data_IF_732225677484
#
_entry.id   IF_732225677484
#
_cell.length_a   1.000
_cell.length_b   1.000
_cell.length_c   1.000
_cell.angle_alpha   90.00
_cell.angle_beta   90.00
_cell.angle_gamma   90.00
#
_symmetry.space_group_name_H-M   'P 1'
#
loop_
_entity.id
_entity.type
_entity.pdbx_description
1 polymer ?
#
# COMPACT_ATOMS: atom_id res chain seq x y z
N UNK A 1 -23.38 15.01 -3.80
CA UNK A 1 -22.09 14.47 -4.34
C UNK A 1 -20.60 15.66 -3.76
N UNK A 2 -19.72 15.52 -3.29
CA UNK A 2 -18.55 16.24 -2.71
C UNK A 2 -17.34 16.19 -3.83
N UNK A 3 -16.48 16.89 -3.75
CA UNK A 3 -15.50 17.11 -4.55
C UNK A 3 -14.40 16.73 -3.13
N UNK A 4 -14.10 15.72 -3.18
CA UNK A 4 -12.51 15.43 -2.40
C UNK A 4 -11.17 15.69 -2.87
N UNK A 5 -10.99 15.15 -4.39
CA UNK A 5 -9.47 16.20 -4.50
C UNK A 5 -9.67 16.55 -5.63
N UNK A 6 -8.81 17.37 -6.10
CA UNK A 6 -8.53 17.72 -7.77
C UNK A 6 -7.22 18.29 -7.74
N UNK A 7 -6.46 17.61 -9.18
CA UNK A 7 -5.60 17.71 -9.60
C UNK A 7 -5.42 18.40 -11.15
N UNK A 8 -4.25 18.78 -11.60
CA UNK A 8 -4.08 18.93 -12.77
C UNK A 8 -2.61 18.80 -13.15
N UNK A 9 -2.57 18.03 -14.82
CA UNK A 9 -1.51 17.69 -15.38
C UNK A 9 -1.72 17.42 -16.89
N UNK A 10 -0.68 17.00 -17.51
CA UNK A 10 -1.02 16.27 -19.02
C UNK A 10 -1.21 14.69 -18.71
N UNK A 11 -2.43 14.30 -18.96
CA UNK A 11 -2.47 12.75 -18.38
C UNK A 11 -3.11 12.24 -19.82
N UNK A 12 -2.92 12.79 -20.78
CA UNK A 12 -3.85 12.10 -22.28
C UNK A 12 -2.30 12.29 -22.80
N UNK A 13 -1.33 13.26 -22.88
CA UNK A 13 0.15 13.29 -23.62
C UNK A 13 -0.17 13.99 -24.58
N UNK A 14 -1.01 15.23 -24.92
CA UNK A 14 -1.43 16.18 -26.04
C UNK A 14 -0.55 17.89 -25.40
N UNK A 15 0.33 17.84 -24.55
CA UNK A 15 0.48 19.08 -23.61
C UNK A 15 -0.16 20.15 -23.44
N UNK A 16 -1.48 19.12 -23.10
CA UNK A 16 -2.06 20.95 -22.67
C UNK A 16 -3.02 19.71 -21.17
N UNK A 17 -3.00 20.94 -20.46
CA UNK A 17 -3.23 20.65 -18.81
C UNK A 17 -4.54 20.06 -18.72
N UNK A 18 -5.12 18.73 -18.25
CA UNK A 18 -6.54 18.14 -18.43
C UNK A 18 -6.77 18.76 -16.86
N UNK A 19 -8.64 17.98 -16.27
CA UNK A 19 -8.43 18.01 -14.89
C UNK A 19 -8.53 16.75 -14.74
N UNK A 20 -8.73 16.50 -12.76
CA UNK A 20 -8.54 15.10 -12.28
C UNK A 20 -9.21 15.20 -11.52
N UNK A 21 -10.43 14.71 -10.98
CA UNK A 21 -11.35 15.48 -9.97
C UNK A 21 -11.80 13.79 -9.31
N UNK A 22 -12.03 13.57 -7.49
CA UNK A 22 -12.38 12.52 -7.17
C UNK A 22 -13.62 13.33 -6.12
N UNK A 23 -14.64 12.81 -6.94
CA UNK A 23 -16.48 12.87 -6.52
C UNK A 23 -16.37 11.77 -5.31
N UNK A 24 -17.41 12.07 -4.45
CA UNK A 24 -18.29 11.26 -3.58
C UNK A 24 -19.33 11.69 -2.77
N UNK A 25 -20.03 10.91 -2.62
CA UNK A 25 -20.94 11.28 -1.35
C UNK A 25 -20.75 11.03 0.30
N UNK A 26 -21.08 12.07 0.72
CA UNK A 26 -20.34 12.28 2.27
C UNK A 26 -21.99 12.08 3.02
N UNK A 27 -22.76 10.87 3.48
CA UNK A 27 -23.92 10.72 4.21
C UNK A 27 -23.72 11.53 5.17
N UNK A 28 -22.95 11.66 6.18
CA UNK A 28 -22.87 13.06 7.13
C UNK A 28 -22.62 14.50 6.75
N UNK A 29 -22.87 14.80 5.28
CA UNK A 29 -23.21 16.29 4.80
C UNK A 29 -21.32 16.33 5.19
N UNK A 30 -21.11 18.02 4.38
CA UNK A 30 -19.71 18.41 4.25
C UNK A 30 -18.73 18.56 5.09
N UNK A 31 -19.49 18.29 6.44
CA UNK A 31 -17.96 18.18 7.59
C UNK A 31 -17.96 16.64 7.77
N UNK A 32 -18.60 15.92 6.87
CA UNK A 32 -18.46 14.12 7.32
C UNK A 32 -16.94 13.89 6.55
N UNK A 33 -16.26 13.08 7.33
CA UNK A 33 -15.08 12.57 7.06
C UNK A 33 -14.89 11.20 6.47
N UNK A 34 -15.87 10.47 6.26
CA UNK A 34 -16.17 9.18 5.31
C UNK A 34 -17.08 9.61 3.95
N UNK A 35 -16.85 9.22 2.96
CA UNK A 35 -17.31 9.17 1.67
C UNK A 35 -17.90 7.54 0.68
N UNK A 36 -18.34 7.44 0.53
CA UNK A 36 -19.21 6.58 -0.60
C UNK A 36 -19.48 6.92 -1.82
N UNK A 37 -19.40 5.66 -2.70
CA UNK A 37 -19.76 6.11 -4.19
C UNK A 37 -18.41 7.50 -4.84
N UNK A 38 -17.33 6.70 -4.42
CA UNK A 38 -16.16 8.16 -4.52
C UNK A 38 -15.83 7.11 -5.73
N UNK A 39 -15.66 8.32 -7.22
CA UNK A 39 -16.01 8.24 -8.44
C UNK A 39 -14.49 9.23 -9.25
N UNK A 40 -13.70 8.74 -9.77
CA UNK A 40 -12.80 9.22 -10.77
C UNK A 40 -13.31 10.07 -11.75
N UNK A 41 -13.25 11.91 -12.18
CA UNK A 41 -13.65 11.42 -13.10
C UNK A 41 -12.41 12.14 -13.93
N UNK A 42 -12.17 12.09 -15.25
CA UNK A 42 -11.26 12.87 -16.26
C UNK A 42 -11.65 13.41 -17.15
N UNK A 43 -11.44 15.43 -17.12
CA UNK A 43 -11.84 15.80 -18.04
C UNK A 43 -10.54 16.53 -18.90
N UNK A 44 -10.67 16.16 -20.02
CA UNK A 44 -10.03 17.36 -21.27
C UNK A 44 -10.15 18.35 -21.15
N UNK A 45 -8.65 18.58 -21.19
CA UNK A 45 -8.28 20.14 -21.69
C UNK A 45 -8.53 20.95 -22.63
N UNK A 46 -8.48 19.99 -24.07
CA UNK A 46 -8.73 20.57 -25.40
C UNK A 46 -10.56 20.83 -25.46
N UNK A 47 -10.88 19.24 -24.97
CA UNK A 47 -12.07 19.06 -25.56
C UNK A 47 -13.14 19.66 -24.82
N UNK A 48 -12.57 19.05 -23.55
CA UNK A 48 -13.87 19.08 -22.21
C UNK A 48 -14.66 17.98 -21.86
N UNK A 49 -14.40 16.65 -22.79
CA UNK A 49 -15.41 15.97 -22.71
C UNK A 49 -14.27 15.16 -21.30
N UNK A 50 -15.74 14.32 -20.96
CA UNK A 50 -15.07 13.35 -19.56
C UNK A 50 -15.31 12.27 -19.51
N UNK A 51 -14.65 11.32 -18.89
CA UNK A 51 -14.11 10.07 -18.36
C UNK A 51 -14.53 9.92 -17.26
N UNK A 52 -15.54 9.14 -16.86
CA UNK A 52 -16.11 8.85 -15.42
C UNK A 52 -15.26 6.77 -15.24
N UNK A 53 -14.65 7.16 -14.00
CA UNK A 53 -14.40 5.69 -13.94
C UNK A 53 -14.71 5.55 -12.94
N UNK A 54 -15.38 3.84 -12.58
CA UNK A 54 -15.82 3.45 -11.56
C UNK A 54 -14.99 2.54 -11.04
N UNK A 55 -14.79 2.93 -9.40
CA UNK A 55 -13.30 2.33 -8.68
C UNK A 55 -14.06 0.77 -7.96
N UNK A 56 -13.61 0.18 -7.97
CA UNK A 56 -14.12 -1.36 -7.36
C UNK A 56 -14.28 -1.06 -5.84
N UNK A 57 -13.46 -0.65 -5.55
CA UNK A 57 -13.70 -0.50 -3.93
C UNK A 57 -13.60 1.17 -3.75
N UNK A 58 -14.63 1.67 -3.72
CA UNK A 58 -15.46 3.22 -3.55
C UNK A 58 -15.58 3.72 -2.44
N UNK A 59 -15.19 3.14 -1.20
CA UNK A 59 -15.52 3.94 -0.03
C UNK A 59 -14.67 3.82 1.04
N UNK A 60 -14.38 4.95 1.84
CA UNK A 60 -13.62 5.01 2.86
C UNK A 60 -13.46 6.21 3.18
N UNK A 61 -12.30 6.64 3.61
CA UNK A 61 -11.53 8.43 4.53
C UNK A 61 -10.67 8.90 3.55
N UNK A 62 -9.87 10.09 3.59
CA UNK A 62 -9.20 10.58 3.31
C UNK A 62 -8.62 10.21 1.52
N UNK A 63 -9.61 10.51 0.53
CA UNK A 63 -9.69 9.88 -0.52
C UNK A 63 -8.87 10.90 -1.32
N UNK A 64 -7.83 10.80 -2.14
CA UNK A 64 -6.98 11.56 -2.80
C UNK A 64 -6.21 11.54 -3.72
N UNK A 65 -5.54 12.18 -4.79
CA UNK A 65 -5.21 11.90 -5.90
C UNK A 65 -3.94 12.55 -5.82
N UNK A 66 -3.09 11.68 -6.48
CA UNK A 66 -1.33 12.08 -6.66
C UNK A 66 -1.17 11.82 -8.42
N UNK A 67 -0.41 12.87 -9.09
CA UNK A 67 -0.29 13.05 -10.42
C UNK A 67 1.41 12.70 -10.66
N UNK A 68 1.89 11.50 -11.78
CA UNK A 68 2.79 11.60 -11.60
C UNK A 68 3.16 10.20 -12.79
N UNK A 69 4.20 10.20 -13.23
CA UNK A 69 4.60 9.06 -14.54
C UNK A 69 5.03 7.86 -14.01
N UNK A 70 4.17 6.62 -13.93
CA UNK A 70 4.69 5.71 -13.13
C UNK A 70 4.80 4.50 -14.07
N UNK A 71 4.73 4.88 -15.50
CA UNK A 71 5.07 3.68 -16.25
C UNK A 71 6.40 3.77 -17.31
N UNK A 72 6.59 5.19 -16.99
CA UNK A 72 8.39 5.73 -17.30
C UNK A 72 8.11 6.05 -18.94
N UNK A 73 6.78 6.78 -19.18
CA UNK A 73 6.30 6.82 -20.80
C UNK A 73 6.36 8.95 -20.86
N UNK A 74 6.69 9.19 -19.70
CA UNK A 74 6.94 10.73 -19.80
C UNK A 74 5.18 11.79 -19.69
N UNK A 75 4.20 10.80 -19.67
CA UNK A 75 2.58 11.10 -19.49
C UNK A 75 2.49 10.87 -17.80
N UNK A 76 1.45 12.01 -17.02
CA UNK A 76 1.14 12.21 -16.28
C UNK A 76 0.21 11.08 -16.67
N UNK A 77 0.55 9.65 -14.88
CA UNK A 77 -0.53 8.72 -14.59
C UNK A 77 -1.03 9.01 -13.66
N UNK A 78 -2.64 8.38 -12.72
CA UNK A 78 -3.30 8.73 -12.03
C UNK A 78 -3.01 7.70 -10.95
N UNK A 79 -2.28 8.17 -9.79
CA UNK A 79 -2.72 7.48 -8.30
C UNK A 79 -3.83 7.68 -7.44
N UNK A 80 -5.03 7.07 -7.38
CA UNK A 80 -5.74 7.30 -6.38
C UNK A 80 -6.14 6.68 -5.54
N UNK A 81 -5.88 6.66 -3.82
CA UNK A 81 -5.47 6.34 -2.85
C UNK A 81 -6.99 6.57 -1.62
N UNK A 82 -7.51 5.59 -1.38
CA UNK A 82 -8.75 5.71 -0.35
C UNK A 82 -8.06 4.92 1.18
N UNK A 83 -8.04 5.01 2.38
CA UNK A 83 -8.26 4.58 3.61
C UNK A 83 -8.91 3.88 3.73
N UNK A 84 -9.57 3.06 3.91
CA UNK A 84 -10.20 1.86 4.19
C UNK A 84 -11.09 2.11 5.66
N UNK A 85 -10.21 2.73 6.97
CA UNK A 85 -10.73 2.74 8.51
C UNK A 85 -10.80 1.38 8.79
N UNK A 86 -10.81 1.57 9.99
CA UNK A 86 -10.65 0.16 11.08
C UNK A 86 -9.22 0.21 11.38
N UNK A 87 -9.30 -0.90 12.34
CA UNK A 87 -7.94 -0.89 13.16
C UNK A 87 -6.38 -1.71 12.14
N UNK A 88 -6.84 -2.55 11.14
CA UNK A 88 -6.30 -3.23 10.31
C UNK A 88 -5.32 -1.89 9.04
N UNK A 89 -6.04 -0.55 9.36
CA UNK A 89 -5.42 0.43 8.42
C UNK A 89 -4.73 -0.01 7.09
N UNK A 90 -6.10 -0.37 6.39
CA UNK A 90 -5.98 -0.97 4.57
C UNK A 90 -6.42 0.64 3.96
N UNK A 91 -6.05 0.26 2.56
CA UNK A 91 -6.00 1.29 1.73
C UNK A 91 -6.66 0.75 0.36
N UNK A 92 -7.70 0.97 -0.39
CA UNK A 92 -8.01 0.85 -1.63
C UNK A 92 -7.14 1.53 -2.31
N UNK A 93 -6.25 1.49 -3.52
CA UNK A 93 -5.39 1.46 -4.46
C UNK A 93 -5.26 1.33 -5.98
N UNK A 94 -5.39 2.37 -6.78
CA UNK A 94 -5.36 2.29 -8.24
C UNK A 94 -4.46 3.12 -8.67
N UNK A 95 -4.00 2.71 -9.94
CA UNK A 95 -3.07 3.52 -11.02
C UNK A 95 -3.57 2.83 -11.93
N UNK A 96 -3.95 4.45 -12.92
CA UNK A 96 -4.59 4.19 -14.20
C UNK A 96 -3.77 5.24 -15.12
N UNK A 97 -3.39 5.08 -16.03
CA UNK A 97 -3.05 5.45 -17.40
C UNK A 97 -4.02 6.33 -18.47
N UNK A 98 -4.03 7.42 -18.60
CA UNK A 98 -5.02 7.89 -19.47
C UNK A 98 -4.38 8.09 -21.07
N UNK A 99 -3.36 7.50 -21.35
CA UNK A 99 -2.95 8.22 -22.66
C UNK A 99 -3.67 8.27 -24.08
N UNK A 100 -3.58 9.12 -24.70
CA UNK A 100 -4.09 9.05 -26.16
C UNK A 100 -5.75 9.21 -25.88
N UNK A 101 -6.00 9.47 -24.69
CA UNK A 101 -7.65 9.26 -24.04
C UNK A 101 -8.44 7.71 -24.02
N UNK A 102 -7.10 7.10 -23.55
CA UNK A 102 -7.29 5.24 -23.45
C UNK A 102 -6.83 5.33 -22.09
N UNK A 103 -7.99 4.72 -21.41
CA UNK A 103 -8.05 4.43 -19.89
C UNK A 103 -7.45 3.02 -19.97
N UNK A 104 -6.14 3.22 -19.09
CA UNK A 104 -5.89 1.60 -18.52
C UNK A 104 -5.19 1.67 -17.21
N UNK A 105 -6.02 0.73 -16.19
CA UNK A 105 -5.54 -0.15 -15.14
C UNK A 105 -3.50 -0.62 -15.00
N UNK A 106 -3.03 0.24 -14.52
CA UNK A 106 -1.63 -0.33 -14.20
C UNK A 106 -1.30 -1.05 -12.56
N UNK A 107 -2.43 -0.31 -11.65
CA UNK A 107 -2.13 -1.06 -10.29
C UNK A 107 -3.78 -1.18 -9.65
N UNK A 108 -3.46 -2.06 -8.94
CA UNK A 108 -4.74 -2.46 -8.92
C UNK A 108 -4.05 -3.08 -6.85
N UNK A 109 -4.31 -2.74 -5.47
CA UNK A 109 -4.39 -3.06 -4.14
C UNK A 109 -5.04 -4.40 -3.89
N UNK A 110 -6.32 -4.78 -4.37
CA UNK A 110 -6.37 -6.12 -4.39
C UNK A 110 -5.46 -7.60 -5.10
N UNK A 111 -5.26 -6.50 -6.44
CA UNK A 111 -4.31 -7.57 -7.06
C UNK A 111 -3.31 -7.99 -6.55
N UNK A 112 -2.92 -6.83 -6.20
CA UNK A 112 -1.15 -6.93 -5.01
C UNK A 112 -1.24 -7.40 -4.29
N UNK A 113 -2.53 -7.74 -3.22
CA UNK A 113 -2.64 -8.76 -1.87
C UNK A 113 -2.72 -9.68 -2.32
N UNK A 114 -3.18 -10.39 -3.63
CA UNK A 114 -3.19 -11.86 -3.96
C UNK A 114 -2.11 -12.16 -4.39
N UNK A 115 -1.56 -11.22 -5.33
CA UNK A 115 0.29 -11.61 -5.48
C UNK A 115 1.27 -11.70 -4.79
N UNK A 116 1.22 -10.84 -3.49
CA UNK A 116 2.52 -10.61 -2.19
C UNK A 116 1.46 -11.42 -0.84
N UNK A 117 2.02 -12.59 -0.88
CA UNK A 117 1.48 -13.29 0.05
C UNK A 117 2.51 -13.30 0.96
N UNK A 118 2.38 -13.09 2.25
CA UNK A 118 3.47 -14.14 2.81
C UNK A 118 3.22 -15.16 4.60
N UNK A 119 3.60 -16.13 4.47
CA UNK A 119 3.18 -16.54 5.97
C UNK A 119 4.32 -16.40 7.16
N UNK A 120 3.60 -16.19 8.55
CA UNK A 120 4.58 -15.88 9.33
C UNK A 120 4.30 -17.00 10.58
N UNK A 121 5.37 -17.42 10.94
CA UNK A 121 5.18 -18.79 11.48
C UNK A 121 6.12 -18.13 12.93
N UNK A 122 5.63 -18.38 14.34
CA UNK A 122 6.30 -18.66 15.45
C UNK A 122 7.69 -19.62 15.13
N UNK A 123 8.97 -19.49 16.11
CA UNK A 123 9.47 -20.59 15.04
C UNK A 123 10.30 -20.93 16.68
N UNK A 124 10.99 -22.01 17.41
CA UNK A 124 11.76 -21.87 18.51
C UNK A 124 12.85 -20.41 19.09
N UNK A 125 12.90 -20.42 19.55
CA UNK A 125 14.23 -19.76 20.43
C UNK A 125 13.55 -18.45 19.94
N UNK A 126 12.26 -17.94 20.15
CA UNK A 126 12.20 -16.68 20.18
C UNK A 126 12.34 -16.05 19.02
N UNK A 127 11.98 -16.74 17.50
CA UNK A 127 11.98 -16.05 16.55
C UNK A 127 10.48 -16.38 16.16
N UNK A 128 10.51 -15.36 14.84
CA UNK A 128 9.12 -15.09 13.88
C UNK A 128 9.82 -15.42 12.27
N UNK A 129 9.09 -16.23 11.75
CA UNK A 129 9.74 -16.47 10.48
C UNK A 129 8.27 -16.00 9.50
N UNK A 130 9.02 -14.99 8.42
CA UNK A 130 8.17 -14.15 7.45
C UNK A 130 8.58 -14.64 6.30
N UNK A 131 8.05 -15.54 5.73
CA UNK A 131 8.38 -16.21 4.26
C UNK A 131 7.76 -15.92 3.07
N UNK A 132 7.60 -15.02 1.85
CA UNK A 132 7.40 -15.13 0.55
C UNK A 132 8.19 -16.45 -0.08
N UNK A 133 6.72 -17.41 -0.73
CA UNK A 133 7.41 -18.43 -1.30
C UNK A 133 7.60 -18.00 -2.65
N UNK A 134 6.80 -16.70 -3.21
CA UNK A 134 6.51 -16.81 -4.35
C UNK A 134 8.25 -15.58 -5.20
N UNK A 135 8.69 -15.14 -4.19
CA UNK A 135 9.70 -14.34 -4.06
C UNK A 135 11.60 -15.65 -3.54
N UNK A 136 10.95 -16.64 -3.13
CA UNK A 136 11.71 -16.95 -2.69
C UNK A 136 12.77 -16.53 -1.96
N UNK A 137 11.96 -15.88 -0.60
CA UNK A 137 12.63 -14.99 0.68
C UNK A 137 12.01 -15.59 1.91
N UNK A 138 13.20 -15.45 3.29
CA UNK A 138 12.47 -15.46 4.00
C UNK A 138 13.18 -14.49 4.81
N UNK A 139 12.80 -14.20 6.02
CA UNK A 139 13.06 -13.11 7.00
C UNK A 139 13.20 -13.74 8.44
N UNK A 140 13.36 -13.62 9.36
CA UNK A 140 13.73 -13.85 10.51
C UNK A 140 13.71 -12.66 11.55
N UNK A 141 12.64 -12.30 12.60
CA UNK A 141 12.51 -11.33 13.38
C UNK A 141 12.64 -12.40 14.71
N UNK A 142 13.79 -11.59 16.09
CA UNK A 142 14.06 -12.04 17.34
C UNK A 142 12.87 -11.10 17.61
N UNK A 143 12.36 -11.88 18.83
CA UNK A 143 11.38 -11.18 19.44
C UNK A 143 11.48 -11.16 21.17
N UNK A 144 12.20 -11.64 21.30
CA UNK A 144 13.26 -11.86 22.57
C UNK A 144 12.88 -10.57 23.63
N UNK A 145 13.03 -9.32 22.94
CA UNK A 145 12.62 -8.22 23.55
C UNK A 145 11.04 -8.07 23.71
N UNK A 146 10.53 -9.01 23.21
CA UNK A 146 8.80 -9.00 23.98
C UNK A 146 8.47 -9.01 25.77
N UNK A 147 9.54 -9.64 26.49
CA UNK A 147 9.32 -9.75 27.80
C UNK A 147 8.95 -10.87 28.04
N UNK A 148 8.92 -11.29 29.11
CA UNK A 148 9.07 -12.27 29.43
C UNK A 148 7.43 -13.10 29.88
N UNK A 149 6.36 -11.49 30.17
CA UNK A 149 4.98 -12.17 30.12
C UNK A 149 4.19 -12.79 28.81
N UNK A 150 5.02 -11.64 27.45
CA UNK A 150 4.69 -12.13 26.27
C UNK A 150 4.86 -13.51 25.84
N UNK A 151 6.50 -13.46 26.41
CA UNK A 151 6.99 -14.81 25.82
C UNK A 151 6.70 -15.63 26.13
N UNK A 152 6.09 -16.04 27.39
CA UNK A 152 5.86 -17.43 28.58
C UNK A 152 4.49 -17.77 27.61
N UNK A 153 3.51 -16.79 27.00
CA UNK A 153 2.28 -17.37 26.03
C UNK A 153 2.70 -18.45 25.21
N UNK A 154 3.54 -18.54 24.94
CA UNK A 154 3.59 -19.35 23.73
C UNK A 154 5.06 -20.27 23.32
N UNK A 155 6.18 -19.69 24.56
CA UNK A 155 7.25 -20.78 24.42
C UNK A 155 7.13 -21.59 26.08
N UNK A 156 7.85 -22.02 25.95
CA UNK A 156 8.46 -22.97 27.16
C UNK A 156 9.46 -22.56 27.65
N UNK A 157 9.83 -22.40 29.02
CA UNK A 157 11.35 -21.82 29.99
C UNK A 157 12.63 -22.28 29.22
N UNK A 158 12.68 -23.49 28.61
CA UNK A 158 13.68 -23.90 26.92
C UNK A 158 13.83 -23.35 26.08
N UNK A 159 12.78 -22.20 25.34
CA UNK A 159 12.82 -21.26 24.84
C UNK A 159 12.02 -21.97 23.49
N UNK A 160 11.58 -23.12 23.54
CA UNK A 160 10.69 -23.97 22.56
C UNK A 160 9.14 -23.78 22.40
N UNK A 161 8.79 -23.62 21.29
CA UNK A 161 7.33 -23.34 21.01
C UNK A 161 6.50 -24.50 21.90
N UNK A 162 5.38 -24.12 22.74
CA UNK A 162 4.39 -24.97 23.66
C UNK A 162 3.45 -25.50 21.98
N UNK A 163 3.31 -25.31 21.13
CA UNK A 163 2.48 -25.50 19.92
C UNK A 163 2.39 -24.40 18.40
N UNK A 164 2.25 -25.09 17.59
CA UNK A 164 2.65 -23.82 16.71
C UNK A 164 1.55 -22.73 16.82
N UNK A 165 2.41 -21.90 16.09
CA UNK A 165 1.59 -20.46 16.37
C UNK A 165 2.06 -19.66 14.76
N UNK A 166 0.83 -18.97 14.72
CA UNK A 166 0.80 -18.04 13.59
C UNK A 166 0.81 -16.19 13.89
N UNK A 167 1.36 -15.40 12.93
CA UNK A 167 0.87 -14.13 12.67
C UNK A 167 0.56 -14.27 11.44
N UNK A 168 0.11 -13.19 10.91
CA UNK A 168 0.03 -12.36 9.69
C UNK A 168 0.60 -11.25 9.10
N UNK A 169 0.78 -11.66 7.70
CA UNK A 169 1.03 -10.11 7.12
C UNK A 169 0.13 -9.76 6.89
N UNK A 170 -0.42 -8.06 7.19
CA UNK A 170 -1.59 -7.80 6.59
C UNK A 170 -1.98 -7.00 5.39
N UNK A 171 -3.23 -6.94 4.66
CA UNK A 171 -3.37 -5.89 3.17
C UNK A 171 -2.49 -4.95 3.49
N UNK A 172 -2.39 -4.46 2.37
CA UNK A 172 -1.96 -2.87 1.81
C UNK A 172 -2.47 -1.97 2.56
N UNK A 173 -1.62 -1.81 3.63
CA UNK A 173 -1.99 -0.54 3.97
C UNK A 173 -1.35 1.25 4.37
N UNK A 174 -0.64 1.24 3.06
CA UNK A 174 0.04 2.02 2.54
C UNK A 174 0.57 2.13 0.87
N UNK A 175 0.71 2.97 0.20
CA UNK A 175 1.50 2.84 -1.17
C UNK A 175 1.33 4.63 -1.30
N UNK A 176 2.90 4.59 -1.58
CA UNK A 176 3.81 5.70 -1.50
C UNK A 176 4.03 5.54 -3.11
N UNK A 177 3.95 7.05 -3.75
CA UNK A 177 4.86 7.63 -5.09
C UNK A 177 6.68 7.55 -4.66
N UNK A 178 7.55 7.08 -4.99
CA UNK A 178 9.26 8.04 -4.76
C UNK A 178 9.83 7.74 -6.18
N UNK A 179 10.72 8.76 -5.94
CA UNK A 179 11.64 8.78 -6.85
C UNK A 179 13.11 7.93 -6.70
N UNK A 180 13.30 7.03 -7.43
CA UNK A 180 14.45 6.36 -6.71
C UNK A 180 15.67 6.73 -8.14
N UNK A 181 15.26 7.07 -9.79
CA UNK A 181 16.09 7.62 -10.41
C UNK A 181 16.10 8.89 -10.59
N UNK A 182 16.74 9.60 -10.00
CA UNK A 182 16.57 10.87 -9.92
C UNK A 182 16.96 11.22 -11.86
N UNK A 183 17.50 10.87 -12.66
CA UNK A 183 17.57 11.47 -13.95
C UNK A 183 16.66 11.08 -14.79
N UNK A 184 15.83 10.39 -13.95
CA UNK A 184 13.77 10.12 -14.70
C UNK A 184 13.36 11.25 -13.85
N UNK A 185 12.10 11.77 -14.67
CA UNK A 185 11.21 12.46 -13.70
C UNK A 185 9.77 11.16 -12.98
N UNK A 186 10.52 9.92 -13.47
CA UNK A 186 9.51 8.49 -13.29
C UNK A 186 9.18 8.47 -11.68
N UNK A 187 8.38 7.71 -11.60
CA UNK A 187 8.00 7.35 -9.84
C UNK A 187 7.87 5.50 -9.78
N UNK A 188 8.47 5.28 -9.06
CA UNK A 188 8.67 4.08 -8.43
C UNK A 188 7.38 3.40 -7.42
N UNK A 189 7.10 2.71 -6.87
CA UNK A 189 5.95 2.37 -5.55
C UNK A 189 6.95 1.71 -4.45
N UNK A 190 6.87 2.20 -2.98
CA UNK A 190 6.47 2.00 -2.04
C UNK A 190 5.45 1.53 -1.56
N UNK A 191 4.95 -0.41 -1.18
CA UNK A 191 4.17 -0.77 -0.80
C UNK A 191 4.39 -0.97 0.76
N UNK A 192 3.94 -0.96 1.77
CA UNK A 192 3.63 -1.47 2.89
C UNK A 192 2.75 -2.11 3.48
N UNK A 193 3.00 -3.25 4.34
CA UNK A 193 1.79 -4.12 4.85
C UNK A 193 2.37 -4.46 6.53
N UNK A 194 1.50 -4.56 7.27
CA UNK A 194 2.02 -4.56 8.68
C UNK A 194 2.03 -6.27 9.13
N UNK A 195 3.83 -6.40 10.02
CA UNK A 195 3.33 -7.64 10.54
C UNK A 195 2.65 -7.87 11.97
N UNK A 196 1.91 -8.85 11.95
CA UNK A 196 1.43 -9.06 13.32
C UNK A 196 1.09 -10.30 13.43
N UNK A 197 1.77 -10.38 15.00
CA UNK A 197 1.44 -11.97 15.89
C UNK A 197 0.02 -12.14 15.60
N UNK A 198 -0.37 -12.88 17.29
CA UNK A 198 -1.83 -13.99 17.25
C UNK A 198 -2.97 -12.98 17.18
N UNK A 199 -2.65 -11.63 16.89
CA UNK A 199 -3.53 -10.58 17.61
C UNK A 199 -3.48 -9.02 16.65
N UNK A 200 -4.39 -8.56 15.86
CA UNK A 200 -4.05 -7.56 15.22
C UNK A 200 -3.35 -6.20 16.35
N UNK A 201 -3.26 -5.95 17.30
CA UNK A 201 -2.68 -5.25 18.18
C UNK A 201 -1.29 -5.26 18.74
N UNK A 202 -0.96 -7.21 18.53
CA UNK A 202 0.81 -7.02 18.05
C UNK A 202 1.22 -6.68 17.16
N UNK A 203 1.88 -5.93 16.69
CA UNK A 203 3.04 -5.42 15.64
C UNK A 203 4.02 -5.70 16.25
N UNK A 204 4.41 -7.17 14.84
CA UNK A 204 5.80 -7.29 15.13
C UNK A 204 6.84 -6.81 14.17
N UNK A 205 6.18 -5.66 13.10
CA UNK A 205 7.09 -5.07 12.10
C UNK A 205 6.54 -4.61 10.90
N UNK A 206 6.95 -4.44 9.72
CA UNK A 206 6.35 -4.12 8.49
C UNK A 206 7.31 -4.77 7.38
N UNK A 207 6.82 -5.01 6.14
CA UNK A 207 6.74 -5.11 5.07
C UNK A 207 6.90 -3.75 4.04
N UNK A 208 8.20 -3.59 3.76
CA UNK A 208 8.33 -2.54 2.81
C UNK A 208 8.77 -3.14 1.30
N UNK A 209 7.95 -3.38 0.48
CA UNK A 209 8.01 -3.71 -1.29
C UNK A 209 8.04 -2.18 -1.95
N UNK A 210 9.43 -1.81 -2.55
CA UNK A 210 9.48 -0.95 -3.59
C UNK A 210 9.15 -2.12 -4.92
N UNK A 211 8.62 -1.69 -5.50
CA UNK A 211 7.85 -1.84 -6.65
C UNK A 211 8.12 -0.73 -7.86
N UNK A 212 8.86 -1.37 -9.17
CA UNK A 212 9.26 -0.62 -10.32
C UNK A 212 8.32 -1.30 -11.58
N UNK A 213 8.14 -0.13 -12.42
CA UNK A 213 7.45 -1.14 -13.50
C UNK A 213 8.93 -1.72 -14.65
N UNK A 214 8.30 -2.21 -14.79
CA UNK A 214 9.61 -3.33 -15.85
C UNK A 214 8.94 -2.90 -17.17
N UNK A 215 8.01 -1.95 -17.69
CA UNK A 215 7.68 -1.95 -18.90
C UNK A 215 6.30 -2.26 -19.11
N UNK A 216 5.54 -3.31 -18.36
CA UNK A 216 4.40 -3.90 -18.67
C UNK A 216 3.78 -3.93 -17.64
N UNK A 217 4.21 -4.42 -16.11
CA UNK A 217 3.63 -3.98 -15.11
C UNK A 217 4.99 -3.80 -13.96
N UNK A 218 3.90 -3.63 -12.39
CA UNK A 218 5.22 -3.42 -11.59
C UNK A 218 5.48 -4.71 -10.79
N UNK A 219 6.80 -4.79 -11.10
CA UNK A 219 7.59 -5.79 -10.31
C UNK A 219 8.61 -5.91 -8.63
N UNK A 220 8.09 -6.27 -7.96
CA UNK A 220 9.04 -6.22 -6.35
C UNK A 220 10.62 -6.32 -7.11
N UNK A 221 11.38 -4.95 -7.33
CA UNK A 221 12.86 -4.98 -6.98
C UNK A 221 13.15 -5.08 -5.78
N UNK A 222 12.82 -4.50 -4.42
CA UNK A 222 13.63 -5.09 -3.13
C UNK A 222 12.25 -5.01 -2.44
N UNK A 223 12.67 -5.86 -1.67
CA UNK A 223 12.03 -6.45 -0.06
C UNK A 223 12.57 -6.09 1.22
N UNK A 224 12.63 -5.57 1.65
CA UNK A 224 12.44 -5.56 3.14
C UNK A 224 11.95 -5.45 4.46
N UNK A 225 12.43 -6.12 5.54
CA UNK A 225 11.75 -6.31 6.87
C UNK A 225 12.33 -5.30 7.56
N UNK A 226 10.86 -4.29 8.75
CA UNK A 226 11.83 -2.81 9.19
C UNK A 226 10.79 -3.68 10.81
N UNK A 227 11.65 -3.41 11.61
CA UNK A 227 10.77 -3.44 13.29
C UNK A 227 11.04 -2.95 14.25
N UNK A 228 10.55 -2.99 15.34
CA UNK A 228 10.20 -1.61 15.83
C UNK A 228 11.66 -1.66 16.91
N UNK A 229 12.19 -0.24 17.40
CA UNK A 229 13.27 -0.81 18.09
C UNK A 229 13.30 -1.01 19.46
N UNK A 230 13.91 -1.43 20.24
CA UNK A 230 14.09 -1.85 21.46
C UNK A 230 14.69 -0.69 22.07
N UNK A 231 14.87 -0.62 23.48
CA UNK A 231 15.58 0.04 24.38
C UNK A 231 16.85 -0.44 24.71
N UNK A 232 17.86 0.73 24.42
CA UNK A 232 19.57 0.08 24.34
C UNK A 232 19.91 -0.36 25.94
N UNK A 233 19.65 -1.32 26.48
CA UNK A 233 19.95 -1.60 27.43
C UNK A 233 21.69 -1.41 27.22
N UNK A 234 21.94 -0.85 28.25
CA UNK A 234 23.45 -0.76 28.33
C UNK A 234 24.43 -1.65 28.52
N UNK A 235 24.62 -2.24 27.68
CA UNK A 235 25.60 -3.35 27.60
C UNK A 235 26.97 -3.25 27.22
N UNK A 236 27.30 -1.36 27.75
CA UNK A 236 28.38 -1.03 27.70
C UNK A 236 28.50 0.10 29.04
#
# INVERSE_FOLDING_TARGET
MFLLDMKQADINGDGLLDTVFLYGNKPDGASGIFADNITLVLQDGYSHQRTVVNLKDNAGYNARLFLGDFNKDRIADILVNIDSGGSGGYISAYIYSFRDNHLRELFDSEAYNRQYKFNVNYEDYYKVSIGSPQLDVLFIIDISNKGADYLSQYYNDNGKLKSPVQGEVLALGGLYPIVTDFQSSSYDLTALQRIIGTINADTLGYIQNLLTWDGTTFISSRLMVSIPPTKLIALY
#
